data_IF_982624921295
#
_entry.id   IF_982624921295
#
_cell.length_a   1.000
_cell.length_b   1.000
_cell.length_c   1.000
_cell.angle_alpha   90.00
_cell.angle_beta   90.00
_cell.angle_gamma   90.00
#
_symmetry.space_group_name_H-M   'P 1'
#
loop_
_entity.id
_entity.type
_entity.pdbx_description
1 polymer ?
#
# COMPACT_ATOMS: atom_id res chain seq x y z
N UNK A 1 -17.90 16.73 64.14
CA UNK A 1 -16.50 16.84 62.96
C UNK A 1 -16.36 15.99 61.90
N UNK A 2 -16.91 17.13 60.83
CA UNK A 2 -17.67 16.93 59.49
C UNK A 2 -17.04 18.26 58.65
N UNK A 3 -15.72 17.74 58.26
CA UNK A 3 -15.15 18.70 56.91
C UNK A 3 -16.44 18.41 55.82
N UNK A 4 -17.04 19.77 55.45
CA UNK A 4 -17.99 19.90 54.47
C UNK A 4 -17.13 19.96 53.38
N UNK A 5 -16.82 18.68 52.31
CA UNK A 5 -15.90 18.95 51.22
C UNK A 5 -16.80 20.35 50.08
N UNK A 6 -15.87 21.30 49.92
CA UNK A 6 -16.20 22.77 49.46
C UNK A 6 -16.57 22.04 47.80
N UNK A 7 -17.82 21.83 47.51
CA UNK A 7 -18.08 22.03 46.09
C UNK A 7 -17.69 22.52 45.12
N UNK A 8 -16.38 22.41 44.39
CA UNK A 8 -15.81 22.91 42.93
C UNK A 8 -17.15 23.84 42.70
N UNK A 9 -17.04 24.95 42.62
CA UNK A 9 -18.04 25.51 42.08
C UNK A 9 -18.28 25.95 40.29
N UNK A 10 -19.82 25.02 40.39
CA UNK A 10 -20.54 24.86 38.77
C UNK A 10 -19.33 25.48 37.63
N UNK A 11 -19.12 26.92 37.86
CA UNK A 11 -18.61 27.75 36.66
C UNK A 11 -17.49 27.12 36.56
N UNK A 12 -16.58 27.05 37.66
CA UNK A 12 -15.26 26.48 37.34
C UNK A 12 -15.12 25.14 36.84
N UNK A 13 -16.00 23.89 37.55
CA UNK A 13 -16.28 22.79 36.78
C UNK A 13 -16.55 22.99 35.13
N UNK A 14 -17.20 23.82 34.68
CA UNK A 14 -18.19 23.93 33.17
C UNK A 14 -16.50 24.35 32.76
N UNK A 15 -15.59 25.16 32.43
CA UNK A 15 -14.18 25.88 32.09
C UNK A 15 -13.02 24.60 32.14
N UNK A 16 -12.98 23.86 33.23
CA UNK A 16 -12.19 23.01 32.95
C UNK A 16 -12.66 22.03 31.89
N UNK A 17 -14.03 21.50 31.97
CA UNK A 17 -14.79 20.79 30.86
C UNK A 17 -14.15 21.33 29.40
N UNK A 18 -14.52 22.66 29.27
CA UNK A 18 -14.72 23.31 28.06
C UNK A 18 -12.68 23.25 27.68
N UNK A 19 -11.76 23.58 28.79
CA UNK A 19 -10.69 23.55 27.87
C UNK A 19 -10.39 21.95 28.00
N UNK A 20 -10.19 21.20 28.50
CA UNK A 20 -10.03 19.35 28.36
C UNK A 20 -10.91 18.96 26.85
N UNK A 21 -12.34 19.58 26.62
CA UNK A 21 -12.73 19.07 25.46
C UNK A 21 -11.80 20.05 24.36
N UNK A 22 -11.70 20.99 24.18
CA UNK A 22 -10.54 21.49 23.50
C UNK A 22 -9.27 21.44 23.07
N UNK A 23 -8.37 20.36 24.57
CA UNK A 23 -7.34 20.16 24.65
C UNK A 23 -7.67 18.77 24.00
N UNK A 24 -8.56 17.88 23.52
CA UNK A 24 -9.08 16.30 23.20
C UNK A 24 -9.03 17.10 21.48
N UNK A 25 -10.00 17.99 21.05
CA UNK A 25 -9.83 18.35 19.93
C UNK A 25 -8.54 18.49 19.11
N UNK A 26 -7.87 19.38 19.86
CA UNK A 26 -6.50 19.71 19.15
C UNK A 26 -5.54 18.25 19.06
N UNK A 27 -5.81 17.35 20.20
CA UNK A 27 -4.48 16.37 19.94
C UNK A 27 -5.34 15.33 18.58
N UNK A 28 -7.00 15.20 18.57
CA UNK A 28 -7.76 14.58 17.52
C UNK A 28 -7.09 14.99 16.48
N UNK A 29 -7.65 16.59 16.23
CA UNK A 29 -7.08 17.17 14.84
C UNK A 29 -5.88 16.90 14.42
N UNK A 30 -4.82 16.65 15.26
CA UNK A 30 -3.57 16.84 14.67
C UNK A 30 -3.20 15.69 13.88
N UNK A 31 -3.29 14.26 14.84
CA UNK A 31 -3.71 12.92 14.40
C UNK A 31 -4.50 13.36 12.76
N UNK A 32 -5.97 13.35 12.80
CA UNK A 32 -6.53 13.28 11.80
C UNK A 32 -6.06 14.27 10.63
N UNK A 33 -5.17 14.82 10.83
CA UNK A 33 -4.62 16.19 9.93
C UNK A 33 -3.11 14.93 9.42
N UNK A 34 -2.08 14.72 9.95
CA UNK A 34 -1.39 14.00 10.05
C UNK A 34 -1.95 12.72 9.23
N UNK A 35 -2.52 11.87 9.34
CA UNK A 35 -2.89 11.13 8.68
C UNK A 35 -3.33 11.19 7.41
N UNK A 36 -4.55 12.08 7.33
CA UNK A 36 -4.54 12.71 5.75
C UNK A 36 -3.66 12.68 4.89
N UNK A 37 -2.71 14.15 5.66
CA UNK A 37 -1.02 14.16 4.60
C UNK A 37 -0.98 12.92 4.20
N UNK A 38 -0.21 11.99 5.30
CA UNK A 38 0.54 10.70 5.12
C UNK A 38 0.04 10.13 3.70
N UNK A 39 -1.59 10.46 3.58
CA UNK A 39 -2.47 9.27 2.85
C UNK A 39 -2.70 10.10 1.42
N UNK A 40 -2.85 11.61 1.42
CA UNK A 40 -2.32 12.28 0.23
C UNK A 40 -1.14 12.42 0.21
N UNK A 41 -0.11 12.42 0.82
CA UNK A 41 1.26 12.03 -0.37
C UNK A 41 1.61 10.63 -0.91
N UNK A 42 1.20 9.84 -0.23
CA UNK A 42 1.48 8.29 -0.90
C UNK A 42 0.63 8.28 -1.90
N UNK A 43 -0.98 8.61 -2.31
CA UNK A 43 -2.16 8.70 -3.27
C UNK A 43 -1.21 9.74 -4.45
N UNK A 44 -0.83 11.03 -4.45
CA UNK A 44 0.17 11.70 -5.41
C UNK A 44 1.34 11.26 -5.88
N UNK A 45 1.85 10.11 -5.20
CA UNK A 45 3.30 9.32 -5.78
C UNK A 45 2.51 8.50 -6.84
N UNK A 46 1.64 7.58 -6.22
CA UNK A 46 0.68 6.64 -7.02
C UNK A 46 0.30 7.50 -8.50
N UNK A 47 0.09 8.80 -8.73
CA UNK A 47 -0.68 8.98 -9.47
C UNK A 47 -0.70 9.18 -10.90
N UNK A 48 0.78 9.46 -11.08
CA UNK A 48 1.37 9.54 -12.35
C UNK A 48 1.81 7.79 -12.47
N UNK A 49 1.94 6.79 -11.85
CA UNK A 49 2.21 5.42 -11.57
C UNK A 49 2.46 4.56 -13.11
N UNK A 50 2.60 4.16 -13.85
CA UNK A 50 2.22 3.84 -14.89
C UNK A 50 3.18 2.62 -15.52
N UNK A 51 2.95 1.22 -15.51
CA UNK A 51 3.98 0.38 -15.49
C UNK A 51 3.47 -0.37 -16.36
N UNK A 52 4.16 -0.86 -17.50
CA UNK A 52 4.14 -1.87 -19.12
C UNK A 52 4.89 -3.18 -18.93
N UNK A 53 4.29 -4.34 -18.79
CA UNK A 53 5.32 -5.55 -19.70
C UNK A 53 5.38 -5.26 -21.11
N UNK A 54 6.37 -5.99 -21.42
CA UNK A 54 7.31 -6.09 -22.44
C UNK A 54 6.97 -7.26 -23.08
N UNK A 55 7.37 -8.57 -21.59
CA UNK A 55 7.33 -9.54 -22.49
C UNK A 55 7.62 -10.74 -21.18
N UNK A 56 6.75 -11.81 -21.35
CA UNK A 56 6.29 -12.72 -20.44
C UNK A 56 6.58 -13.87 -20.98
N UNK A 57 7.31 -14.62 -20.18
CA UNK A 57 7.71 -16.44 -20.72
C UNK A 57 7.69 -17.17 -19.24
N UNK A 58 6.18 -18.43 -19.61
CA UNK A 58 6.45 -19.04 -18.22
C UNK A 58 6.47 -20.57 -18.61
N UNK A 59 7.31 -21.42 -17.79
CA UNK A 59 6.72 -22.32 -18.07
C UNK A 59 6.33 -23.88 -17.76
N UNK A 60 5.03 -23.95 -17.80
CA UNK A 60 4.06 -25.25 -16.63
C UNK A 60 4.77 -26.48 -16.55
N UNK A 61 5.75 -27.04 -16.94
CA UNK A 61 6.48 -27.97 -16.18
C UNK A 61 7.47 -27.62 -15.67
N UNK A 62 8.32 -26.99 -15.09
CA UNK A 62 9.52 -26.63 -14.32
C UNK A 62 8.45 -25.69 -13.67
N UNK A 63 7.94 -24.70 -13.56
CA UNK A 63 6.82 -23.75 -12.97
C UNK A 63 7.63 -22.27 -12.26
N UNK A 64 8.63 -22.14 -13.68
CA UNK A 64 9.17 -21.15 -13.72
C UNK A 64 9.12 -20.20 -14.48
N UNK A 65 9.15 -18.68 -14.68
CA UNK A 65 8.84 -17.73 -15.27
C UNK A 65 9.79 -16.65 -15.45
N UNK A 66 9.68 -16.00 -16.24
CA UNK A 66 10.50 -14.30 -16.27
C UNK A 66 9.32 -13.17 -16.75
N UNK A 67 9.42 -12.37 -16.02
CA UNK A 67 8.51 -10.94 -16.70
C UNK A 67 9.31 -9.84 -17.05
N UNK A 68 9.43 -9.14 -18.29
CA UNK A 68 9.94 -7.97 -18.54
C UNK A 68 9.14 -6.93 -18.53
N UNK A 69 9.25 -5.85 -17.09
CA UNK A 69 8.73 -4.83 -16.70
C UNK A 69 9.62 -3.81 -17.10
N UNK A 70 8.34 -2.52 -17.71
CA UNK A 70 9.00 -1.33 -17.76
C UNK A 70 7.98 -0.71 -17.03
N UNK A 71 9.00 0.70 -15.83
CA UNK A 71 8.12 1.82 -15.43
C UNK A 71 8.16 2.93 -16.20
N UNK A 72 7.20 3.20 -16.74
CA UNK A 72 6.93 4.66 -17.57
C UNK A 72 6.62 6.23 -16.85
N UNK A 73 5.83 5.79 -15.96
CA UNK A 73 5.77 6.56 -15.11
C UNK A 73 6.94 7.14 -13.60
N UNK A 74 6.57 7.40 -12.60
CA UNK A 74 7.05 7.89 -11.22
C UNK A 74 7.68 6.74 -11.09
N UNK A 75 8.98 7.14 -10.47
CA UNK A 75 10.05 5.90 -9.98
C UNK A 75 8.98 5.15 -8.83
N UNK A 76 9.15 4.22 -8.73
CA UNK A 76 8.48 3.14 -7.80
C UNK A 76 9.90 2.39 -6.97
N UNK A 77 9.12 1.92 -5.54
CA UNK A 77 10.47 1.01 -4.28
C UNK A 77 10.62 -0.27 -4.97
N UNK A 78 9.36 -0.54 -5.90
CA UNK A 78 9.72 -2.04 -6.90
C UNK A 78 8.33 -3.04 -6.62
N UNK A 79 8.58 -4.10 -7.19
CA UNK A 79 7.21 -5.18 -7.28
C UNK A 79 6.98 -6.01 -6.21
N UNK A 80 5.71 -6.53 -6.28
CA UNK A 80 5.13 -7.54 -6.00
C UNK A 80 4.55 -8.63 -6.94
N UNK A 81 4.86 -9.62 -7.26
CA UNK A 81 4.39 -10.71 -8.17
C UNK A 81 4.20 -11.52 -7.87
N UNK A 82 2.56 -12.18 -8.05
CA UNK A 82 1.65 -12.74 -7.27
C UNK A 82 1.29 -13.70 -9.21
N UNK A 83 1.35 -15.06 -8.41
CA UNK A 83 0.72 -16.01 -9.52
C UNK A 83 -0.96 -16.21 -8.98
N UNK A 84 -1.70 -16.22 -10.10
CA UNK A 84 -2.74 -16.34 -10.18
C UNK A 84 -3.56 -17.94 -10.53
N UNK A 85 -3.86 -18.52 -9.66
CA UNK A 85 -5.16 -19.21 -10.38
C UNK A 85 -6.26 -18.73 -11.20
N UNK A 86 -7.27 -18.12 -10.09
CA UNK A 86 -8.05 -17.55 -10.81
C UNK A 86 -8.33 -15.93 -10.12
N UNK A 87 -9.40 -15.48 -9.92
CA UNK A 87 -9.55 -14.33 -9.74
C UNK A 87 -9.53 -13.84 -7.86
N UNK A 88 -9.37 -15.07 -7.36
CA UNK A 88 -9.97 -15.21 -5.60
C UNK A 88 -8.98 -15.77 -5.42
N UNK A 89 -7.91 -16.60 -5.66
CA UNK A 89 -6.54 -17.60 -5.59
C UNK A 89 -5.19 -16.75 -6.06
N UNK A 90 -4.35 -16.50 -5.26
CA UNK A 90 -3.25 -15.54 -5.69
C UNK A 90 -2.06 -16.05 -4.56
N UNK A 91 -1.45 -16.23 -5.25
CA UNK A 91 -0.33 -16.34 -4.05
C UNK A 91 1.42 -15.73 -4.54
N UNK A 92 1.86 -14.95 -3.09
CA UNK A 92 3.04 -14.46 -3.57
C UNK A 92 4.13 -14.89 -4.17
N UNK A 93 4.80 -15.02 -5.63
CA UNK A 93 5.65 -15.63 -5.94
C UNK A 93 7.20 -15.06 -6.10
N UNK A 94 7.04 -13.31 -6.47
CA UNK A 94 8.31 -12.65 -5.97
C UNK A 94 7.96 -11.53 -5.56
N UNK A 95 8.78 -10.79 -4.49
CA UNK A 95 8.66 -9.52 -4.24
C UNK A 95 10.50 -9.06 -4.63
N UNK A 96 10.46 -7.94 -4.79
CA UNK A 96 11.50 -7.01 -5.07
C UNK A 96 11.37 -5.42 -4.77
N UNK A 97 12.43 -5.61 -3.81
CA UNK A 97 12.33 -3.69 -2.57
C UNK A 97 13.60 -3.10 -3.10
N UNK A 98 13.46 -2.75 -4.53
CA UNK A 98 14.76 -2.23 -5.39
C UNK A 98 13.82 -0.83 -5.44
N UNK A 99 14.81 0.20 -5.56
CA UNK A 99 14.30 1.49 -6.27
C UNK A 99 14.39 1.14 -7.77
N UNK A 100 13.56 1.76 -8.35
CA UNK A 100 12.90 1.63 -10.32
C UNK A 100 12.61 3.06 -10.54
N UNK A 101 13.89 3.46 -10.88
CA UNK A 101 13.54 4.85 -11.69
C UNK A 101 12.68 4.79 -12.98
N UNK A 102 12.18 6.07 -13.17
CA UNK A 102 11.54 6.21 -14.57
C UNK A 102 12.62 5.88 -15.65
N UNK A 103 11.31 5.20 -16.51
CA UNK A 103 11.91 4.18 -18.11
C UNK A 103 12.67 3.04 -17.94
N UNK A 104 12.93 2.49 -16.81
CA UNK A 104 13.87 1.46 -16.48
C UNK A 104 13.08 0.07 -16.83
N UNK A 105 13.45 -0.63 -17.67
CA UNK A 105 13.62 -2.00 -18.12
C UNK A 105 14.14 -3.27 -16.98
N UNK A 106 13.13 -3.83 -16.70
CA UNK A 106 13.57 -4.86 -15.66
C UNK A 106 13.03 -6.46 -15.47
N UNK A 107 13.71 -7.31 -16.02
CA UNK A 107 13.62 -8.65 -16.12
C UNK A 107 13.84 -9.76 -15.06
N UNK A 108 12.51 -9.97 -14.65
CA UNK A 108 12.46 -10.83 -13.38
C UNK A 108 11.82 -11.84 -13.21
N UNK A 109 12.89 -12.89 -12.60
CA UNK A 109 12.10 -13.91 -12.89
C UNK A 109 11.65 -14.97 -11.12
N UNK A 110 10.65 -15.61 -11.55
CA UNK A 110 9.79 -16.16 -10.72
C UNK A 110 9.73 -17.86 -10.56
N UNK A 111 8.86 -17.96 -9.42
CA UNK A 111 9.04 -19.53 -9.65
C UNK A 111 7.44 -19.94 -8.38
N UNK A 112 6.70 -20.71 -9.19
CA UNK A 112 5.54 -21.19 -8.23
C UNK A 112 5.60 -22.16 -8.04
N UNK A 113 4.58 -22.69 -7.02
CA UNK A 113 4.35 -24.03 -6.21
C UNK A 113 2.94 -24.50 -6.90
N UNK A 114 2.04 -23.67 -7.39
CA UNK A 114 1.10 -23.28 -7.87
C UNK A 114 0.61 -24.09 -9.49
N UNK A 115 -0.57 -24.79 -9.46
CA UNK A 115 -0.45 -25.78 -10.67
C UNK A 115 -1.25 -24.71 -11.42
N UNK A 116 -1.70 -24.95 -12.67
CA UNK A 116 -2.41 -23.99 -13.87
C UNK A 116 -2.67 -22.76 -13.62
N UNK A 117 -1.83 -22.29 -13.26
CA UNK A 117 -1.43 -20.71 -13.16
C UNK A 117 -2.16 -20.15 -14.40
N UNK A 118 -3.28 -18.72 -14.43
CA UNK A 118 -4.19 -18.20 -15.87
C UNK A 118 -2.97 -17.16 -16.09
N UNK A 119 -2.86 -16.59 -14.91
CA UNK A 119 -1.86 -15.67 -15.53
C UNK A 119 -1.04 -14.80 -14.12
N UNK A 120 -0.02 -13.98 -13.93
CA UNK A 120 0.50 -13.49 -13.00
C UNK A 120 -0.26 -12.05 -12.63
N UNK A 121 0.24 -11.14 -11.45
CA UNK A 121 -0.28 -10.13 -11.26
C UNK A 121 0.88 -9.40 -10.66
N UNK A 122 1.22 -8.40 -11.16
CA UNK A 122 1.92 -7.42 -10.67
C UNK A 122 1.62 -6.10 -10.02
N UNK A 123 1.94 -6.21 -8.47
CA UNK A 123 1.63 -4.84 -7.62
C UNK A 123 2.59 -4.17 -7.33
N UNK A 124 2.53 -2.65 -7.64
CA UNK A 124 3.28 -1.55 -7.23
C UNK A 124 3.39 -1.70 -5.59
N UNK A 125 4.90 -1.72 -4.73
CA UNK A 125 5.27 -1.47 -3.53
C UNK A 125 4.56 -0.09 -3.20
N UNK A 126 4.00 0.19 -1.97
CA UNK A 126 3.23 1.75 -1.66
C UNK A 126 2.30 2.06 -2.54
N UNK A 127 1.92 1.25 -4.05
CA UNK A 127 0.85 1.65 -4.84
C UNK A 127 -0.18 0.54 -4.89
N UNK A 128 -0.79 0.11 -4.04
CA UNK A 128 -1.58 -0.97 -4.25
C UNK A 128 -2.88 -1.07 -5.41
N UNK A 129 -3.26 -0.16 -5.04
CA UNK A 129 -4.12 0.16 -6.61
C UNK A 129 -3.75 0.32 -7.92
N UNK A 130 -2.23 0.21 -8.07
CA UNK A 130 -1.97 -0.02 -9.46
C UNK A 130 -1.34 -0.97 -9.74
N UNK A 131 -2.04 -2.14 -9.95
CA UNK A 131 -1.98 -3.62 -10.79
C UNK A 131 -2.14 -3.78 -12.40
N UNK A 132 -0.94 -4.82 -12.70
CA UNK A 132 -1.04 -4.89 -13.81
C UNK A 132 -1.36 -6.69 -13.76
N UNK A 133 -2.25 -6.82 -14.81
CA UNK A 133 -2.56 -8.68 -14.79
C UNK A 133 -1.61 -8.69 -16.15
N UNK A 134 -1.36 -10.01 -16.15
CA UNK A 134 -0.71 -10.71 -17.42
C UNK A 134 -1.22 -12.07 -17.83
N UNK A 135 -2.20 -12.31 -18.64
CA UNK A 135 -2.48 -13.72 -18.77
C UNK A 135 -1.28 -14.29 -18.86
N UNK A 136 -1.33 -16.27 -18.88
CA UNK A 136 -0.52 -16.97 -19.20
C UNK A 136 -1.37 -17.35 -20.34
N UNK A 137 -0.62 -17.33 -21.67
CA UNK A 137 -0.94 -17.67 -22.99
C UNK A 137 -0.63 -19.27 -23.24
#
# INVERSE_FOLDING_TARGET
>A
MGDKLKGISPIVASVLLIAFSTAIAAIVGTWAMNYTQAKLSGIEMCKNLEVYYYNFSYNPETKEGSVTLQNIGAPVDGYRIYALIDVNQKALVKEIKTFIPKSEKREINFGTELENIKGIMVEVINCPNTRLFIPVT
#
